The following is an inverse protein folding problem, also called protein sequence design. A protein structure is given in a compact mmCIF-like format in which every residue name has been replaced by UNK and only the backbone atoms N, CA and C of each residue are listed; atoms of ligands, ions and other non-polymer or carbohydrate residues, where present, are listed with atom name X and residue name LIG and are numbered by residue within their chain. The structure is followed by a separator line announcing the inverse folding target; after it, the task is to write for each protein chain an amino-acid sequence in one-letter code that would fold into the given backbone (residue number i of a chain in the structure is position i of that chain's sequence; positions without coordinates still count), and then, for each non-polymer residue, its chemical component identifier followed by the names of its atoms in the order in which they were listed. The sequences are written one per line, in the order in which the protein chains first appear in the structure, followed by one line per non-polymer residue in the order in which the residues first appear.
data_IF_235137057399
#
_entry.id   IF_235137057399
#
_cell.length_a   1.000
_cell.length_b   1.000
_cell.length_c   1.000
_cell.angle_alpha   90.00
_cell.angle_beta   90.00
_cell.angle_gamma   90.00
#
_symmetry.space_group_name_H-M   'P 1'
#
loop_
_entity.id
_entity.type
_entity.pdbx_description
1 polymer ?
#
# COMPACT_ATOMS: atom_id res chain seq x y z
N UNK A 1 9.55 28.77 -15.04
CA UNK A 1 8.24 28.60 -14.46
C UNK A 1 7.90 27.32 -13.91
N UNK A 2 8.37 25.92 -14.71
CA UNK A 2 8.47 24.82 -14.48
C UNK A 2 8.82 24.06 -13.28
N UNK A 3 10.33 24.72 -12.54
CA UNK A 3 10.66 24.12 -11.84
C UNK A 3 9.98 23.92 -10.33
N UNK A 4 9.22 25.23 -10.47
CA UNK A 4 8.37 25.68 -8.68
C UNK A 4 7.30 24.77 -8.82
N UNK A 5 6.70 23.93 -9.52
CA UNK A 5 5.53 23.39 -9.48
C UNK A 5 6.21 21.44 -9.20
N UNK A 6 7.25 21.26 -9.90
CA UNK A 6 7.39 19.73 -9.55
C UNK A 6 8.48 19.67 -8.02
N UNK A 7 8.45 20.83 -7.71
CA UNK A 7 9.30 20.54 -6.19
C UNK A 7 7.55 20.71 -5.08
N UNK A 8 7.08 21.30 -5.53
CA UNK A 8 5.48 21.41 -4.61
C UNK A 8 5.09 20.25 -4.81
N UNK A 9 4.69 19.27 -6.00
CA UNK A 9 4.43 18.00 -5.63
C UNK A 9 5.23 16.84 -5.41
N UNK A 10 6.73 16.99 -5.36
CA UNK A 10 7.40 15.68 -4.82
C UNK A 10 7.34 16.50 -2.96
N UNK A 11 7.51 16.94 -2.50
CA UNK A 11 6.91 18.03 -1.02
C UNK A 11 5.46 17.29 -1.10
N UNK A 12 4.64 17.35 -1.67
CA UNK A 12 3.35 16.90 -0.96
C UNK A 12 3.29 15.15 -0.97
N UNK A 13 3.78 14.78 -1.54
CA UNK A 13 4.01 13.07 -1.93
C UNK A 13 4.91 12.84 -0.80
N UNK A 14 5.97 13.39 -0.38
CA UNK A 14 6.85 13.27 0.42
C UNK A 14 5.99 13.46 1.94
N UNK A 15 5.44 14.01 2.18
CA UNK A 15 4.41 14.36 3.59
C UNK A 15 3.31 13.29 3.59
N UNK A 16 2.93 12.81 2.42
CA UNK A 16 1.83 11.68 2.61
C UNK A 16 1.96 11.04 3.02
N UNK A 17 3.16 9.95 2.08
CA UNK A 17 4.36 8.91 2.58
C UNK A 17 4.62 9.10 3.75
N UNK A 18 4.94 10.41 4.18
CA UNK A 18 5.17 9.84 5.69
C UNK A 18 4.69 9.87 6.70
N UNK A 19 3.10 10.33 6.39
CA UNK A 19 2.19 10.79 7.34
C UNK A 19 1.68 9.32 7.52
N UNK A 20 1.34 8.40 5.74
CA UNK A 20 1.03 7.12 5.97
C UNK A 20 2.13 5.83 6.53
N UNK A 21 3.54 6.19 6.92
CA UNK A 21 4.35 5.68 7.46
C UNK A 21 4.06 5.68 8.85
N UNK A 22 3.79 6.73 9.79
CA UNK A 22 3.73 6.62 10.72
C UNK A 22 2.40 6.45 11.38
N UNK A 23 1.57 6.35 10.58
CA UNK A 23 0.49 6.02 10.72
C UNK A 23 0.06 4.52 10.78
N UNK A 24 1.08 3.71 10.35
CA UNK A 24 1.08 2.40 10.36
C UNK A 24 1.75 1.91 11.66
N UNK A 25 3.06 2.69 11.45
CA UNK A 25 3.81 1.93 13.08
C UNK A 25 2.79 2.29 14.25
N UNK A 26 1.91 3.33 14.68
CA UNK A 26 1.03 3.62 15.35
C UNK A 26 0.02 2.41 15.17
N UNK A 27 -0.50 1.79 14.08
CA UNK A 27 -1.16 1.01 14.31
C UNK A 27 -0.57 -0.20 14.68
N UNK A 28 0.10 -0.83 14.18
CA UNK A 28 1.22 -2.14 14.76
C UNK A 28 1.10 -1.85 15.76
N UNK A 29 1.91 -0.25 16.93
CA UNK A 29 1.95 -0.57 17.97
C UNK A 29 0.55 -1.00 18.50
N UNK A 30 -0.29 -0.53 18.28
CA UNK A 30 -1.96 -0.56 19.08
C UNK A 30 -2.19 -2.03 18.80
N UNK A 31 -2.08 -2.87 17.66
CA UNK A 31 -2.19 -4.12 17.62
C UNK A 31 -1.37 -4.93 18.81
N UNK A 32 -0.09 -4.98 18.97
CA UNK A 32 0.83 -5.19 20.04
C UNK A 32 0.18 -5.11 21.36
N UNK A 33 -0.22 -3.61 21.70
CA UNK A 33 -0.93 -3.37 22.99
C UNK A 33 -2.17 -4.36 22.81
N UNK A 34 -2.80 -4.15 21.84
CA UNK A 34 -4.38 -5.43 22.08
C UNK A 34 -4.10 -7.10 22.49
N UNK A 35 -3.00 -7.50 21.58
CA UNK A 35 -2.07 -8.90 22.22
C UNK A 35 -1.35 -8.62 23.71
N UNK A 36 -1.39 -7.73 23.40
CA UNK A 36 -0.67 -7.69 25.24
C UNK A 36 -2.15 -7.69 26.05
N UNK A 37 -3.21 -6.95 25.79
CA UNK A 37 -4.50 -7.32 26.77
C UNK A 37 -5.21 -8.41 26.79
N UNK A 38 -5.27 -8.54 25.41
CA UNK A 38 -5.73 -10.38 25.31
C UNK A 38 -5.52 -10.98 26.28
N UNK A 39 -3.78 -11.40 26.28
CA UNK A 39 -3.52 -12.14 27.06
C UNK A 39 -3.30 -12.04 28.27
N UNK A 40 -3.42 -10.61 28.68
CA UNK A 40 -3.19 -10.76 30.32
C UNK A 40 -5.10 -11.01 30.60
N UNK A 41 -5.74 -10.60 30.18
CA UNK A 41 -7.07 -10.62 30.08
C UNK A 41 -7.54 -11.63 30.83
N UNK A 42 -6.84 -13.25 29.70
CA UNK A 42 -7.33 -14.38 30.22
C UNK A 42 -6.21 -14.91 31.46
N UNK A 43 -4.80 -14.22 31.00
CA UNK A 43 -4.30 -14.78 32.27
C UNK A 43 -4.99 -14.40 33.62
N UNK A 44 -5.31 -13.34 34.08
CA UNK A 44 -6.14 -12.71 34.63
C UNK A 44 -7.50 -13.86 35.35
N UNK A 45 -8.03 -14.09 33.90
CA UNK A 45 -9.14 -14.84 34.14
C UNK A 45 -9.77 -15.68 34.68
N UNK A 46 -8.11 -16.67 33.99
CA UNK A 46 -8.14 -18.32 34.63
C UNK A 46 -7.27 -18.43 35.62
N UNK A 47 -6.90 -17.18 36.80
CA UNK A 47 -5.82 -17.20 37.48
C UNK A 47 -4.83 -17.87 37.08
N UNK A 48 -4.10 -17.53 36.35
CA UNK A 48 -2.79 -18.10 36.62
C UNK A 48 -1.79 -18.05 37.27
N UNK A 49 -0.66 -18.90 37.28
CA UNK A 49 0.40 -18.67 38.17
C UNK A 49 1.39 -18.01 38.28
N UNK A 50 1.36 -16.52 39.05
CA UNK A 50 2.50 -15.21 38.70
C UNK A 50 3.49 -15.96 38.98
N UNK A 51 4.15 -16.83 39.63
CA UNK A 51 5.49 -16.84 39.48
C UNK A 51 6.03 -17.54 38.09
N UNK A 52 5.32 -17.92 37.40
CA UNK A 52 5.68 -18.44 35.74
C UNK A 52 5.96 -17.24 35.54
N UNK A 53 7.77 -17.32 34.60
CA UNK A 53 8.13 -16.15 34.08
C UNK A 53 7.69 -15.38 33.04
N UNK A 54 6.40 -16.70 32.03
CA UNK A 54 6.21 -15.66 30.93
C UNK A 54 4.52 -15.29 31.78
N UNK A 55 4.39 -15.72 32.83
CA UNK A 55 2.66 -14.86 33.43
C UNK A 55 3.36 -13.34 33.67
N UNK A 56 4.84 -13.43 34.36
CA UNK A 56 5.35 -12.41 34.85
C UNK A 56 5.53 -11.35 33.70
N UNK A 57 5.90 -11.57 32.49
CA UNK A 57 6.14 -10.68 31.70
C UNK A 57 5.06 -10.25 30.93
N UNK A 58 3.92 -10.97 30.92
CA UNK A 58 2.30 -10.64 30.43
C UNK A 58 1.86 -9.54 31.77
N UNK A 59 1.86 -9.94 32.57
CA UNK A 59 1.47 -8.92 33.88
C UNK A 59 2.14 -7.57 33.73
N UNK A 60 3.62 -7.15 33.41
CA UNK A 60 4.36 -6.21 33.36
C UNK A 60 4.17 -5.70 32.37
N UNK A 61 3.75 -5.91 31.24
CA UNK A 61 3.54 -5.28 29.76
C UNK A 61 1.86 -4.78 29.99
N UNK A 62 0.87 -5.82 30.69
CA UNK A 62 -0.57 -5.47 31.03
C UNK A 62 -0.57 -4.24 32.24
N UNK A 63 0.41 -4.02 32.77
CA UNK A 63 0.48 -2.96 34.27
C UNK A 63 0.94 -1.84 32.97
N UNK A 64 1.67 -1.59 31.97
CA UNK A 64 2.31 -0.34 31.29
C UNK A 64 1.32 -0.26 30.61
N UNK A 65 0.54 -0.90 29.86
CA UNK A 65 -0.37 -0.74 28.85
C UNK A 65 -2.08 -0.15 29.32
N UNK A 66 -2.66 -0.55 30.93
CA UNK A 66 -3.31 -0.62 31.67
C UNK A 66 -3.27 0.83 32.07
N UNK A 67 -1.77 1.53 32.26
CA UNK A 67 -1.80 2.96 33.00
C UNK A 67 -2.81 4.30 32.36
N UNK A 68 -3.53 4.37 31.84
CA UNK A 68 -4.68 4.84 31.64
C UNK A 68 -6.38 4.54 32.28
N UNK A 69 -6.42 3.21 32.13
CA UNK A 69 -7.71 2.68 32.31
C UNK A 69 -7.83 1.71 33.74
N UNK A 70 -6.72 2.19 34.40
CA UNK A 70 -6.07 1.48 35.29
C UNK A 70 -7.35 1.85 37.02
N UNK A 71 -8.28 0.75 37.13
CA UNK A 71 -8.77 1.24 38.07
C UNK A 71 -10.25 2.12 38.09
N UNK A 72 -10.50 2.52 36.82
CA UNK A 72 -12.05 2.59 36.27
C UNK A 72 -12.76 2.14 36.66
N UNK A 73 -12.82 0.71 36.68
CA UNK A 73 -13.93 -0.54 37.43
C UNK A 73 -13.70 -0.87 38.23
N UNK A 74 -13.73 -1.53 38.94
CA UNK A 74 -13.84 -2.48 39.88
C UNK A 74 -13.79 -4.36 39.48
N UNK A 75 -12.78 -4.98 39.93
CA UNK A 75 -12.37 -6.19 39.09
C UNK A 75 -13.65 -6.98 39.63
N UNK A 76 -14.32 -8.41 39.44
CA UNK A 76 -15.11 -8.79 39.75
C UNK A 76 -14.18 -10.37 40.09
N UNK A 77 -14.23 -10.76 41.09
CA UNK A 77 -13.33 -12.01 41.86
C UNK A 77 -14.23 -12.93 41.21
N UNK A 78 -13.56 -14.18 40.64
CA UNK A 78 -14.65 -15.53 40.25
C UNK A 78 -14.14 -16.99 41.28
N UNK A 79 -13.12 -16.37 42.40
CA UNK A 79 -12.98 -17.39 42.90
C UNK A 79 -11.67 -17.76 42.75
N UNK A 80 -10.75 -18.92 43.65
CA UNK A 80 -9.70 -19.25 43.72
C UNK A 80 -9.32 -20.46 42.55
N UNK A 81 -8.65 -20.85 41.68
CA UNK A 81 -7.94 -22.18 41.36
C UNK A 81 -7.71 -22.95 42.04
N UNK A 82 -7.15 -24.50 41.60
CA UNK A 82 -6.71 -25.59 42.37
C UNK A 82 -5.60 -25.70 42.62
N UNK A 83 -4.60 -24.44 42.10
CA UNK A 83 -3.68 -23.85 42.93
C UNK A 83 -3.05 -22.48 43.37
N UNK A 84 -4.12 -22.39 44.31
CA UNK A 84 -4.42 -21.47 45.26
C UNK A 84 -4.45 -19.87 44.87
N UNK A 85 -4.77 -19.63 43.40
CA UNK A 85 -4.61 -18.67 42.96
C UNK A 85 -5.27 -17.77 42.27
N UNK A 86 -5.86 -16.55 42.63
CA UNK A 86 -7.12 -15.78 42.18
C UNK A 86 -7.57 -15.64 40.98
N UNK A 87 -8.51 -16.25 40.54
CA UNK A 87 -9.46 -16.25 39.19
C UNK A 87 -9.98 -14.58 39.08
N UNK A 88 -9.71 -13.46 38.32
CA UNK A 88 -10.15 -12.22 38.62
C UNK A 88 -10.52 -11.70 36.62
N UNK A 89 -12.08 -11.50 36.78
CA UNK A 89 -12.08 -10.86 35.55
C UNK A 89 -12.24 -9.57 36.01
N UNK A 90 -11.26 -8.69 35.21
CA UNK A 90 -11.26 -7.43 34.91
C UNK A 90 -11.71 -6.44 34.10
N UNK A 91 -12.89 -6.08 34.50
CA UNK A 91 -13.47 -4.85 33.70
C UNK A 91 -13.23 -3.86 33.07
N UNK A 92 -11.74 -3.70 34.00
CA UNK A 92 -11.30 -2.07 33.47
C UNK A 92 -10.35 -2.36 31.97
N UNK A 93 -9.55 -4.17 31.95
CA UNK A 93 -9.22 -4.20 30.76
C UNK A 93 -9.43 -4.66 29.58
N UNK A 94 -10.80 -5.23 29.77
CA UNK A 94 -11.67 -5.25 28.71
C UNK A 94 -12.49 -4.46 28.24
N UNK A 95 -12.54 -3.29 29.16
CA UNK A 95 -12.90 -1.91 28.20
C UNK A 95 -11.65 -0.94 27.87
N UNK A 96 -10.57 -1.42 28.32
CA UNK A 96 -9.17 -1.29 27.63
C UNK A 96 -9.17 -1.44 25.78
N UNK A 97 -9.46 -3.02 25.85
CA UNK A 97 -9.30 -3.81 24.56
C UNK A 97 -10.78 -2.87 23.79
N UNK A 98 -11.48 -2.68 24.22
CA UNK A 98 -12.75 -2.00 23.18
C UNK A 98 -12.19 -0.70 22.68
N UNK A 99 -11.23 -0.14 23.91
CA UNK A 99 -10.96 1.29 23.34
C UNK A 99 -9.81 1.43 22.29
N UNK A 100 -8.95 0.64 22.88
CA UNK A 100 -7.58 0.35 21.91
C UNK A 100 -7.96 -0.18 20.57
N UNK A 101 -8.99 -1.10 20.90
CA UNK A 101 -10.02 -1.56 19.29
C UNK A 101 -10.55 -0.71 18.64
N UNK A 102 -10.96 0.06 19.22
CA UNK A 102 -11.40 1.46 18.28
C UNK A 102 -10.81 2.10 17.56
N UNK A 103 -10.02 2.41 18.55
CA UNK A 103 -8.06 3.59 18.06
C UNK A 103 -8.17 2.79 16.49
N UNK A 104 -7.24 1.88 16.80
CA UNK A 104 -7.01 0.60 15.81
C UNK A 104 -7.45 0.25 14.59
N UNK A 105 -9.12 0.52 14.46
CA UNK A 105 -10.20 0.12 13.90
C UNK A 105 -9.64 2.63 13.15
N UNK A 106 -10.06 3.13 13.74
CA UNK A 106 -9.97 4.74 13.24
C UNK A 106 -8.52 5.05 12.43
N UNK A 107 -7.61 3.93 12.89
CA UNK A 107 -6.02 3.90 12.17
C UNK A 107 -6.19 3.41 10.83
N UNK A 108 -6.83 1.97 11.05
CA UNK A 108 -7.05 0.88 10.09
C UNK A 108 -7.78 2.37 8.71
N UNK A 109 -9.13 2.71 9.19
CA UNK A 109 -9.83 3.56 8.04
C UNK A 109 -8.44 4.43 7.82
N UNK A 110 -7.99 5.45 8.58
CA UNK A 110 -7.10 6.76 7.90
C UNK A 110 -6.37 5.95 6.97
N UNK A 111 -5.65 4.69 7.58
CA UNK A 111 -4.70 4.26 6.38
C UNK A 111 -5.07 3.68 5.17
N UNK A 112 -6.31 3.55 4.62
CA UNK A 112 -6.96 2.78 3.82
C UNK A 112 -7.77 3.85 2.92
N UNK A 113 -7.98 5.40 4.21
CA UNK A 113 -8.18 6.36 3.09
C UNK A 113 -7.22 7.27 2.88
N UNK A 114 -5.74 7.35 3.27
CA UNK A 114 -4.92 7.90 2.57
C UNK A 114 -4.20 6.88 1.50
N UNK A 115 -4.07 5.53 1.60
CA UNK A 115 -3.93 4.86 0.16
C UNK A 115 -4.99 5.16 -0.66
N UNK A 116 -5.98 5.20 -0.42
CA UNK A 116 -7.13 5.36 -1.98
C UNK A 116 -6.77 7.49 -2.16
N UNK A 117 -6.48 8.17 -1.41
CA UNK A 117 -5.95 9.50 -1.73
C UNK A 117 -4.76 9.35 -2.24
N UNK A 118 -3.48 8.32 -2.41
CA UNK A 118 -2.41 8.29 -2.94
C UNK A 118 -3.03 7.55 -4.23
N UNK A 119 -3.19 6.75 -4.88
CA UNK A 119 -3.27 6.24 -5.94
C UNK A 119 -3.89 7.83 -7.18
N UNK A 120 -4.73 8.40 -7.08
CA UNK A 120 -5.37 9.24 -7.25
C UNK A 120 -3.34 9.90 -8.13
N UNK A 121 -2.96 10.27 -7.46
CA UNK A 121 -2.05 11.48 -7.17
C UNK A 121 -0.87 10.49 -8.65
N UNK A 122 -0.73 8.97 -8.05
CA UNK A 122 0.00 8.23 -9.02
C UNK A 122 -0.41 7.83 -10.28
N UNK A 123 -1.98 7.66 -10.42
CA UNK A 123 -2.43 7.53 -12.05
C UNK A 123 -2.57 8.33 -12.85
N UNK A 124 -2.04 9.71 -12.32
CA UNK A 124 -2.14 10.98 -13.36
C UNK A 124 -0.85 11.13 -14.04
N UNK A 125 0.02 10.71 -12.93
CA UNK A 125 1.56 10.32 -13.61
C UNK A 125 1.26 9.17 -14.97
N UNK A 126 0.93 7.92 -14.61
CA UNK A 126 0.64 7.09 -15.47
C UNK A 126 -0.05 7.68 -17.02
N UNK A 127 -0.62 7.96 -16.80
CA UNK A 127 -1.62 8.86 -18.37
C UNK A 127 -0.65 9.41 -18.86
N UNK A 128 0.44 10.57 -18.23
CA UNK A 128 0.99 11.17 -18.68
C UNK A 128 2.21 10.50 -19.32
N UNK A 129 2.78 9.83 -18.79
CA UNK A 129 3.65 8.32 -19.29
C UNK A 129 3.33 7.82 -20.51
N UNK A 130 1.91 7.22 -20.42
CA UNK A 130 1.24 6.63 -22.14
C UNK A 130 1.24 7.54 -22.71
N UNK A 131 0.74 9.01 -22.47
CA UNK A 131 0.45 9.76 -23.45
C UNK A 131 1.64 10.46 -24.49
N UNK A 132 2.42 10.36 -23.53
CA UNK A 132 3.70 10.93 -24.25
C UNK A 132 4.23 9.61 -25.20
N UNK A 133 4.27 8.14 -24.61
CA UNK A 133 4.95 7.46 -25.43
C UNK A 133 4.00 7.11 -26.65
N UNK A 134 2.39 7.10 -26.64
CA UNK A 134 1.56 7.14 -27.45
C UNK A 134 2.67 8.31 -29.04
N UNK A 135 2.68 9.78 -28.33
CA UNK A 135 3.31 11.00 -29.37
C UNK A 135 4.52 10.38 -29.69
N UNK A 136 5.40 9.80 -28.88
CA UNK A 136 6.81 9.37 -29.71
C UNK A 136 6.29 8.09 -30.85
N UNK A 137 5.25 7.41 -30.68
CA UNK A 137 5.38 6.35 -31.77
C UNK A 137 4.36 6.96 -32.70
N UNK A 138 3.54 7.80 -32.27
CA UNK A 138 2.92 8.35 -33.66
C UNK A 138 4.22 9.53 -34.28
N UNK A 139 4.98 10.02 -33.66
CA UNK A 139 5.88 10.84 -34.36
C UNK A 139 7.10 9.87 -35.04
N UNK A 140 6.95 8.95 -34.54
CA UNK A 140 7.82 7.83 -35.34
C UNK A 140 7.09 7.54 -36.63
N UNK A 141 5.82 6.65 -36.29
CA UNK A 141 5.61 6.63 -37.63
C UNK A 141 5.55 7.36 -38.61
N UNK A 142 5.20 8.92 -38.56
CA UNK A 142 5.10 10.20 -39.44
C UNK A 142 6.39 10.06 -40.36
N UNK A 143 7.18 9.84 -39.56
CA UNK A 143 8.44 10.21 -39.89
C UNK A 143 8.97 8.50 -41.25
N UNK A 144 8.59 7.88 -40.88
CA UNK A 144 8.57 6.68 -41.29
C UNK A 144 7.77 6.53 -42.85
N UNK A 145 6.28 7.68 -42.77
CA UNK A 145 6.18 7.66 -43.66
C UNK A 145 6.37 8.66 -44.90
N UNK A 146 7.10 9.54 -44.43
CA UNK A 146 7.52 10.83 -44.94
C UNK A 146 8.95 10.31 -45.62
N UNK A 147 9.56 9.36 -44.85
CA UNK A 147 10.45 8.67 -45.71
C UNK A 147 10.38 7.98 -46.81
N UNK A 148 9.10 7.21 -46.65
CA UNK A 148 8.68 6.22 -47.79
C UNK A 148 8.20 7.57 -49.16
N UNK A 149 7.34 8.31 -48.66
CA UNK A 149 7.26 9.05 -50.06
C UNK A 149 8.59 10.39 -50.97
N UNK A 150 9.75 10.25 -49.91
CA UNK A 150 10.37 10.52 -50.66
C UNK A 150 11.40 9.92 -51.67
N UNK A 151 10.88 8.26 -51.55
CA UNK A 151 12.14 7.49 -52.04
C UNK A 151 11.07 8.01 -53.85
N UNK A 152 11.70 8.69 -54.99
CA UNK A 152 10.86 8.35 -56.37
C UNK A 152 10.29 7.57 -56.80
N UNK A 153 9.49 7.69 -57.41
CA UNK A 153 8.70 6.41 -57.99
C UNK A 153 10.05 5.77 -59.56
N UNK A 154 10.93 5.02 -58.89
CA UNK A 154 11.45 4.50 -60.38
C UNK A 154 10.38 3.92 -61.91
N UNK A 155 10.26 5.46 -62.61
CA UNK A 155 9.71 5.20 -63.81
C UNK A 155 9.73 3.94 -64.10
N UNK A 156 8.68 3.05 -64.69
CA UNK A 156 9.02 1.49 -65.58
C UNK A 156 8.67 2.21 -67.10
N UNK A 157 9.58 2.65 -67.64
CA UNK A 157 8.92 2.79 -68.83
C UNK A 157 8.32 1.56 -69.21
N UNK A 158 7.36 1.87 -70.15
CA UNK A 158 6.65 0.58 -70.50
C UNK A 158 7.59 0.89 -72.53
N UNK A 159 7.91 -0.38 -72.27
CA UNK A 159 8.11 -0.73 -73.89
C UNK A 159 7.31 -1.10 -74.65
N UNK A 160 6.95 -0.24 -75.79
CA UNK A 160 6.09 -0.22 -76.50
C UNK A 160 6.19 -1.55 -77.62
N UNK A 161 5.19 -2.43 -78.05
CA UNK A 161 5.05 -3.52 -79.15
C UNK A 161 5.84 -2.84 -80.70
N UNK A 162 6.58 -3.46 -80.67
CA UNK A 162 5.99 -3.96 -83.06
C UNK A 162 7.65 -2.95 -83.30
N UNK A 163 7.68 -3.51 -84.79
CA UNK A 163 7.17 -5.22 -85.58
C UNK A 163 8.41 -6.01 -85.83
N UNK A 164 7.48 -7.21 -86.44
CA UNK A 164 8.29 -8.32 -87.08
C UNK A 164 8.87 -7.80 -88.07
N UNK A 165 10.15 -7.97 -89.06
CA UNK A 165 10.23 -8.53 -90.17
C UNK A 165 11.46 -10.03 -90.30
N UNK A 166 11.47 -10.49 -91.62
CA UNK A 166 11.87 -11.93 -91.80
C UNK A 166 13.13 -12.12 -92.36
N UNK A 167 13.86 -13.14 -92.81
CA UNK A 167 15.47 -13.21 -93.01
C UNK A 167 15.64 -12.99 -94.73
N UNK A 168 16.71 -13.78 -95.63
CA UNK A 168 17.57 -14.61 -94.78
C UNK A 168 19.57 -13.67 -95.66
N UNK A 169 20.21 -14.21 -96.11
CA UNK A 169 21.07 -15.53 -95.79
C UNK A 169 22.66 -15.81 -95.79
N UNK A 170 23.21 -16.55 -96.04
CA UNK A 170 24.43 -17.21 -95.99
C UNK A 170 26.00 -16.96 -95.30
N UNK A 171 26.94 -17.41 -95.27
CA UNK A 171 27.34 -18.37 -95.88
C UNK A 171 27.80 -19.92 -94.87
#
# INVERSE_FOLDING_TARGET
MITSDSRALTERKAVVWVVRALSYLVYFYLIVVEIVLFIGFFLLLFGANPSAGFTQWAYRNLDRVMAPFRGIFTPIQLGTTTADVQATFDTSVLFAMIIYGIVALIFSALIGWLSGRLGQIYSAEAEIEREAEVAAQQAAAQAAVAQQAAVPPTTATPTAQGPATPPPPSV
#
